data_IF_719975347766
#
_entry.id   IF_719975347766
#
_cell.length_a   1.000
_cell.length_b   1.000
_cell.length_c   1.000
_cell.angle_alpha   90.00
_cell.angle_beta   90.00
_cell.angle_gamma   90.00
#
_symmetry.space_group_name_H-M   'P 1'
#
loop_
_entity.id
_entity.type
_entity.pdbx_description
1 polymer ?
#
# COMPACT_ATOMS: atom_id res chain seq x y z
N UNK A 1 -11.83 -2.48 29.71
CA UNK A 1 -11.42 -1.27 28.55
C UNK A 1 -10.38 -1.05 29.63
N UNK A 2 -9.18 -0.26 29.22
CA UNK A 2 -8.65 0.78 29.54
C UNK A 2 -9.19 2.30 29.89
N UNK A 3 -8.81 2.36 31.20
CA UNK A 3 -9.66 3.83 31.65
C UNK A 3 -9.03 4.98 31.29
N UNK A 4 -7.85 4.81 30.09
CA UNK A 4 -6.87 5.79 30.03
C UNK A 4 -7.51 6.74 28.54
N UNK A 5 -8.50 5.97 28.00
CA UNK A 5 -8.55 6.54 26.76
C UNK A 5 -8.02 6.12 25.35
N UNK A 6 -6.68 5.12 25.91
CA UNK A 6 -6.19 4.75 25.24
C UNK A 6 -6.75 3.96 24.13
N UNK A 7 -6.51 4.10 22.50
CA UNK A 7 -6.76 2.93 21.81
C UNK A 7 -6.08 1.59 21.35
N UNK A 8 -4.85 1.71 21.25
CA UNK A 8 -3.65 0.45 21.18
C UNK A 8 -2.55 0.96 22.43
N UNK A 9 -2.21 -0.37 22.78
CA UNK A 9 -1.03 -0.66 23.52
C UNK A 9 0.64 0.40 22.89
N UNK A 10 1.31 1.11 23.53
CA UNK A 10 2.43 1.77 23.29
C UNK A 10 3.14 0.77 22.69
N UNK A 11 3.56 1.28 21.61
CA UNK A 11 4.89 0.51 21.00
C UNK A 11 5.26 1.08 19.84
N UNK A 12 6.55 1.01 20.06
CA UNK A 12 7.32 1.48 18.81
C UNK A 12 8.69 0.53 17.79
N UNK A 13 9.03 0.79 16.88
CA UNK A 13 9.49 0.03 16.54
C UNK A 13 11.05 1.28 15.66
N UNK A 14 12.40 0.42 15.99
CA UNK A 14 13.66 1.57 15.56
C UNK A 14 13.58 1.36 13.95
N UNK A 15 12.94 0.83 13.27
CA UNK A 15 13.39 0.63 11.47
C UNK A 15 12.32 0.95 10.90
N UNK A 16 12.72 1.72 9.55
CA UNK A 16 11.63 1.36 8.47
C UNK A 16 12.20 0.61 7.35
N UNK A 17 11.33 -0.47 6.95
CA UNK A 17 9.81 -0.23 7.02
C UNK A 17 9.66 -1.47 8.35
N UNK A 18 8.56 -1.26 9.36
CA UNK A 18 7.96 -1.72 10.06
C UNK A 18 7.46 -3.24 10.08
N UNK A 19 7.55 -3.94 10.73
CA UNK A 19 7.26 -5.28 10.96
C UNK A 19 6.06 -5.70 11.46
N UNK A 20 4.98 -6.07 10.54
CA UNK A 20 3.70 -6.53 11.15
C UNK A 20 3.73 -7.70 12.38
N UNK A 21 4.42 -8.63 11.97
CA UNK A 21 4.22 -9.72 13.08
C UNK A 21 4.62 -9.37 14.67
N UNK A 22 5.42 -8.25 14.48
CA UNK A 22 5.86 -7.64 16.08
C UNK A 22 4.47 -6.58 16.78
N UNK A 23 3.52 -6.74 15.72
CA UNK A 23 2.43 -5.93 16.29
C UNK A 23 1.43 -6.14 17.25
N UNK A 24 1.38 -5.76 18.06
CA UNK A 24 -0.09 -5.81 19.78
C UNK A 24 -0.62 -5.07 19.44
N UNK A 25 -2.49 -5.23 19.00
CA UNK A 25 -2.64 -6.24 18.52
C UNK A 25 -2.54 -6.37 16.94
N UNK A 26 -2.09 -7.67 16.43
CA UNK A 26 -1.90 -7.67 14.96
C UNK A 26 -2.85 -6.98 14.36
N UNK A 27 -2.90 -6.50 12.88
CA UNK A 27 -3.26 -5.65 12.03
C UNK A 27 -3.84 -7.11 11.17
N UNK A 28 -5.68 -6.80 11.29
CA UNK A 28 -6.38 -8.01 10.45
C UNK A 28 -6.45 -7.62 8.93
N UNK A 29 -5.85 -8.05 7.89
CA UNK A 29 -5.75 -7.83 6.67
C UNK A 29 -7.61 -7.51 5.92
N UNK A 30 -8.05 -8.91 6.62
CA UNK A 30 -9.49 -8.65 6.14
C UNK A 30 -10.84 -9.15 7.25
N UNK A 31 -11.66 -9.23 7.04
CA UNK A 31 -13.33 -9.48 7.85
C UNK A 31 -13.65 -10.82 7.83
N UNK A 32 -14.06 -11.44 8.86
CA UNK A 32 -14.94 -13.10 8.51
C UNK A 32 -15.99 -12.98 7.53
N UNK A 33 -16.98 -11.13 7.45
CA UNK A 33 -17.98 -10.88 6.82
C UNK A 33 -17.48 -11.07 5.53
N UNK A 34 -16.01 -10.71 4.92
CA UNK A 34 -16.00 -10.45 3.60
C UNK A 34 -16.62 -11.64 2.67
N UNK A 35 -17.43 -11.49 2.01
CA UNK A 35 -17.69 -12.67 0.77
C UNK A 35 -17.13 -12.08 -0.48
N UNK A 36 -16.32 -12.67 -1.26
CA UNK A 36 -16.15 -13.13 -2.54
C UNK A 36 -16.90 -12.71 -3.59
N UNK A 37 -16.97 -12.28 -5.05
CA UNK A 37 -17.80 -12.13 -5.82
C UNK A 37 -16.98 -12.80 -6.91
N UNK A 38 -15.71 -13.18 -6.92
CA UNK A 38 -14.45 -13.58 -8.12
C UNK A 38 -14.82 -12.62 -9.02
N UNK A 39 -14.78 -11.09 -8.98
CA UNK A 39 -15.00 -10.50 -9.98
C UNK A 39 -13.46 -10.40 -10.45
N UNK A 40 -11.77 -11.06 -10.05
CA UNK A 40 -10.93 -10.59 -10.39
C UNK A 40 -10.17 -12.11 -11.16
N UNK A 41 -11.08 -13.16 -11.05
CA UNK A 41 -10.70 -13.88 -12.13
C UNK A 41 -10.21 -13.98 -13.30
N UNK A 42 -9.12 -14.76 -13.26
CA UNK A 42 -8.24 -14.63 -14.52
C UNK A 42 -7.39 -13.32 -14.51
N UNK A 43 -7.26 -12.49 -13.69
CA UNK A 43 -6.65 -11.30 -13.40
C UNK A 43 -5.09 -11.45 -12.77
N UNK A 44 -4.49 -10.59 -13.24
CA UNK A 44 -3.21 -10.47 -12.59
C UNK A 44 -2.87 -9.00 -12.19
N UNK A 45 -2.76 -9.25 -10.50
CA UNK A 45 -2.29 -8.03 -9.58
C UNK A 45 -0.74 -8.41 -9.45
N UNK A 46 -0.38 -6.68 -9.28
CA UNK A 46 0.76 -6.31 -8.83
C UNK A 46 0.88 -5.57 -7.46
N UNK A 47 1.24 -5.71 -6.29
CA UNK A 47 1.20 -4.55 -5.24
C UNK A 47 2.46 -4.34 -4.79
N UNK A 48 2.80 -3.22 -4.41
CA UNK A 48 4.01 -2.95 -3.96
C UNK A 48 4.06 -2.80 -2.27
N UNK A 49 4.86 -3.26 -1.45
CA UNK A 49 4.75 -3.50 -0.22
C UNK A 49 3.50 -4.12 0.26
N UNK A 50 3.25 -5.18 -0.37
CA UNK A 50 2.27 -6.21 -0.27
C UNK A 50 2.73 -7.46 0.74
N UNK A 51 3.23 -6.95 1.73
CA UNK A 51 4.01 -7.60 3.07
C UNK A 51 3.61 -7.37 3.95
N UNK A 52 3.20 -6.06 4.31
CA UNK A 52 2.13 -5.95 5.46
C UNK A 52 1.39 -5.13 5.06
N UNK A 53 0.51 -4.24 6.39
CA UNK A 53 -0.39 -3.37 6.29
C UNK A 53 -1.53 -3.53 5.51
N UNK A 54 -1.25 -2.33 4.41
CA UNK A 54 -2.38 -2.26 3.56
C UNK A 54 -2.41 -2.88 2.47
N UNK A 55 -0.96 -2.96 2.20
CA UNK A 55 -0.51 -3.64 0.59
C UNK A 55 -0.96 -5.15 0.84
N UNK A 56 -0.78 -6.18 2.01
CA UNK A 56 -0.88 -7.14 2.26
C UNK A 56 -2.19 -7.55 2.59
N UNK A 57 -3.52 -6.46 3.17
CA UNK A 57 -5.01 -6.66 3.24
C UNK A 57 -5.60 -6.47 1.52
N UNK A 58 -4.34 -5.80 0.86
CA UNK A 58 -5.06 -5.70 -1.00
C UNK A 58 -5.15 -6.63 -1.20
N UNK A 59 -3.36 -7.58 -1.03
CA UNK A 59 -3.62 -8.64 -1.82
C UNK A 59 -4.62 -9.95 -1.32
N UNK A 60 -4.60 -9.76 0.07
CA UNK A 60 -5.45 -10.93 0.31
C UNK A 60 -7.05 -10.50 -0.03
N UNK A 61 -7.67 -9.25 -0.23
CA UNK A 61 -8.75 -9.31 -0.92
C UNK A 61 -8.76 -9.47 -2.72
N UNK A 62 -7.52 -9.65 -2.88
CA UNK A 62 -7.64 -9.72 -4.44
C UNK A 62 -7.71 -11.21 -4.96
N UNK A 63 -6.59 -11.82 -3.85
CA UNK A 63 -6.72 -13.59 -3.84
C UNK A 63 -7.89 -14.36 -3.33
N UNK A 64 -8.51 -13.80 -2.82
CA UNK A 64 -10.03 -13.65 -2.10
C UNK A 64 -11.11 -13.66 -3.70
N UNK A 65 -10.89 -12.62 -4.60
CA UNK A 65 -11.73 -12.02 -5.77
C UNK A 65 -11.08 -12.70 -7.48
N UNK A 66 -10.17 -13.66 -7.25
CA UNK A 66 -9.88 -14.55 -7.84
C UNK A 66 -8.54 -14.45 -8.46
N UNK A 67 -7.77 -13.41 -8.34
CA UNK A 67 -6.67 -12.80 -8.77
C UNK A 67 -5.51 -13.24 -8.48
N UNK A 68 -4.46 -13.68 -9.98
CA UNK A 68 -3.29 -13.95 -9.27
C UNK A 68 -2.22 -12.78 -8.76
N UNK A 69 -1.85 -13.39 -7.51
CA UNK A 69 -1.36 -11.82 -6.56
C UNK A 69 0.15 -12.08 -7.59
N UNK A 70 0.78 -11.11 -7.54
CA UNK A 70 2.03 -10.60 -6.66
C UNK A 70 2.39 -9.51 -6.24
N UNK A 71 3.29 -9.68 -5.00
CA UNK A 71 4.03 -8.19 -4.12
C UNK A 71 5.43 -8.08 -3.78
N UNK A 72 5.77 -7.35 -3.96
CA UNK A 72 6.85 -6.71 -3.28
C UNK A 72 7.06 -6.53 -2.14
N UNK A 73 8.33 -6.66 -1.78
CA UNK A 73 8.76 -6.32 0.20
C UNK A 73 10.21 -5.83 0.13
N UNK A 74 10.85 -4.95 0.87
CA UNK A 74 12.07 -5.03 1.28
C UNK A 74 12.72 -6.08 1.68
N UNK A 75 14.13 -6.57 1.06
CA UNK A 75 14.45 -7.33 1.57
C UNK A 75 15.56 -7.46 2.86
N UNK A 76 15.50 -8.61 3.89
CA UNK A 76 16.51 -8.72 5.02
C UNK A 76 15.65 -8.04 6.13
N UNK A 77 14.39 -7.60 6.18
CA UNK A 77 14.09 -7.02 7.62
C UNK A 77 12.69 -7.67 7.57
N UNK A 78 12.01 -7.86 6.03
CA UNK A 78 10.65 -7.97 5.78
C UNK A 78 10.33 -9.49 5.51
N UNK A 79 11.00 -10.53 5.39
CA UNK A 79 11.07 -12.07 4.78
C UNK A 79 9.92 -12.14 5.78
N UNK A 80 9.69 -12.04 7.15
CA UNK A 80 9.03 -12.99 7.75
C UNK A 80 7.51 -12.49 7.18
N UNK A 81 7.50 -11.59 7.50
CA UNK A 81 5.90 -10.94 7.09
C UNK A 81 5.76 -10.99 5.52
N UNK A 82 6.71 -10.94 4.32
CA UNK A 82 6.74 -11.60 3.06
C UNK A 82 5.91 -12.96 3.19
N UNK A 83 6.68 -14.29 3.69
CA UNK A 83 6.52 -15.56 4.03
C UNK A 83 4.64 -15.83 4.72
N UNK A 84 5.15 -14.94 5.80
CA UNK A 84 2.95 -14.76 6.49
C UNK A 84 1.98 -14.36 5.40
N UNK A 85 2.54 -13.34 4.82
CA UNK A 85 1.86 -12.81 3.18
C UNK A 85 1.36 -14.35 2.33
N UNK A 86 2.14 -14.49 1.88
CA UNK A 86 2.52 -15.80 1.01
C UNK A 86 2.01 -16.85 1.23
N UNK A 87 1.70 -17.24 2.62
CA UNK A 87 1.23 -18.41 3.28
C UNK A 87 -0.54 -17.81 3.05
N UNK A 88 -0.92 -17.04 3.72
CA UNK A 88 -2.18 -16.70 3.77
C UNK A 88 -2.75 -16.32 1.66
N UNK A 89 -2.02 -16.31 1.82
CA UNK A 89 -2.56 -16.18 -0.08
C UNK A 89 -2.65 -17.30 -0.39
N UNK A 90 -1.81 -18.41 -0.25
CA UNK A 90 -1.44 -19.61 -0.55
C UNK A 90 -2.75 -20.26 -0.38
N UNK A 91 -3.52 -20.27 0.81
CA UNK A 91 -4.39 -20.64 1.67
C UNK A 91 -6.05 -19.87 1.08
N UNK A 92 -6.23 -18.98 0.66
CA UNK A 92 -7.22 -18.19 0.02
C UNK A 92 -7.27 -18.22 -1.52
N UNK A 93 -6.26 -17.97 -2.36
CA UNK A 93 -6.63 -18.35 -3.79
C UNK A 93 -7.48 -18.83 -3.95
N UNK A 94 -7.92 -18.08 -5.18
CA UNK A 94 -8.88 -19.26 -6.37
C UNK A 94 -8.10 -20.30 -6.69
N UNK A 95 -8.92 -21.61 -7.28
CA UNK A 95 -8.54 -22.31 -7.75
C UNK A 95 -8.01 -22.08 -9.08
N UNK A 96 -8.41 -21.48 -9.48
CA UNK A 96 -8.10 -20.85 -11.08
C UNK A 96 -6.91 -20.04 -11.04
N UNK A 97 -6.36 -19.51 -9.65
CA UNK A 97 -5.24 -18.32 -10.03
C UNK A 97 -3.96 -19.16 -9.75
N UNK A 98 -2.84 -18.70 -10.50
CA UNK A 98 -1.25 -18.92 -10.26
C UNK A 98 -1.42 -18.85 -8.66
N UNK A 99 -0.33 -19.56 -8.26
CA UNK A 99 0.50 -19.38 -6.82
C UNK A 99 1.31 -17.93 -6.64
N UNK A 100 0.81 -17.48 -5.41
CA UNK A 100 1.30 -15.79 -5.13
C UNK A 100 2.82 -15.71 -5.22
N UNK A 101 3.46 -14.66 -5.33
CA UNK A 101 4.71 -14.23 -5.82
C UNK A 101 5.05 -13.68 -5.18
N UNK A 102 6.27 -13.38 -3.96
CA UNK A 102 6.73 -12.14 -3.13
C UNK A 102 8.23 -11.88 -4.12
N UNK A 103 8.26 -10.56 -3.79
CA UNK A 103 9.46 -9.92 -4.89
C UNK A 103 10.32 -8.95 -4.56
N UNK A 104 11.58 -9.40 -3.72
CA UNK A 104 12.25 -8.70 -3.14
C UNK A 104 12.80 -7.78 -3.88
N UNK A 105 12.44 -6.49 -3.24
CA UNK A 105 13.03 -5.15 -4.12
C UNK A 105 12.89 -3.49 -3.38
N UNK A 106 14.02 -2.93 -3.45
CA UNK A 106 14.01 -1.47 -3.42
C UNK A 106 13.46 -0.89 -3.97
N UNK A 107 12.55 -0.10 -4.21
CA UNK A 107 11.63 0.04 -5.70
C UNK A 107 12.20 1.68 -5.60
N UNK A 108 12.99 2.37 -4.73
CA UNK A 108 13.32 3.67 -4.98
C UNK A 108 14.80 4.00 -5.89
N UNK A 109 15.08 2.49 -7.05
CA UNK A 109 15.75 2.00 -7.98
C UNK A 109 15.25 2.27 -9.22
N UNK A 110 15.20 2.39 -10.33
CA UNK A 110 14.48 2.04 -11.75
C UNK A 110 15.11 0.47 -12.49
N UNK A 111 15.87 0.36 -12.06
CA UNK A 111 16.50 -1.22 -12.46
C UNK A 111 15.60 -2.33 -11.37
N UNK A 112 15.53 -1.81 -10.37
CA UNK A 112 15.15 -3.05 -9.26
C UNK A 112 13.28 -3.32 -9.37
N UNK A 113 12.73 -2.13 -10.06
CA UNK A 113 11.23 -1.96 -10.63
C UNK A 113 10.88 -2.22 -11.70
N UNK A 114 11.60 -2.44 -12.86
CA UNK A 114 11.88 -3.03 -14.25
C UNK A 114 12.15 -4.77 -13.52
N UNK A 115 13.50 -5.21 -12.89
CA UNK A 115 12.98 -6.72 -12.38
C UNK A 115 12.34 -7.02 -11.74
N UNK A 116 11.40 -6.27 -11.14
CA UNK A 116 10.33 -6.73 -10.32
C UNK A 116 9.26 -7.00 -11.27
N UNK A 117 8.86 -5.90 -12.27
CA UNK A 117 7.94 -6.20 -13.34
C UNK A 117 8.30 -7.22 -14.19
N UNK A 118 9.60 -6.98 -14.66
CA UNK A 118 9.94 -8.60 -15.45
C UNK A 118 9.84 -10.10 -14.84
N UNK A 119 10.10 -10.04 -13.77
CA UNK A 119 9.83 -11.42 -12.56
C UNK A 119 8.10 -11.74 -12.99
N UNK A 120 7.26 -10.59 -12.61
CA UNK A 120 5.58 -10.73 -12.53
C UNK A 120 5.38 -11.35 -14.21
N UNK A 121 5.86 -10.72 -15.44
CA UNK A 121 5.54 -10.93 -16.51
C UNK A 121 6.23 -12.18 -16.89
N UNK A 122 8.04 -13.02 -16.14
CA UNK A 122 7.77 -14.00 -16.63
C UNK A 122 7.27 -15.25 -15.78
N UNK A 123 6.81 -15.12 -15.03
CA UNK A 123 5.46 -16.08 -14.09
C UNK A 123 4.38 -15.59 -14.83
N UNK A 124 3.38 -14.54 -14.74
CA UNK A 124 2.07 -14.70 -14.98
C UNK A 124 1.75 -13.86 -16.73
N UNK A 125 2.40 -13.14 -17.07
CA UNK A 125 2.57 -12.95 -18.67
C UNK A 125 1.81 -11.88 -19.12
N UNK A 126 1.26 -11.37 -17.81
CA UNK A 126 0.41 -9.76 -18.24
C UNK A 126 0.06 -9.13 -16.72
N UNK A 127 0.29 -7.69 -16.91
CA UNK A 127 -0.46 -6.85 -15.77
C UNK A 127 -1.61 -6.76 -15.90
N UNK A 128 -2.93 -6.84 -14.96
CA UNK A 128 -4.44 -6.00 -15.30
C UNK A 128 -4.42 -4.78 -13.89
N UNK A 129 -3.77 -5.50 -13.29
CA UNK A 129 -3.99 -4.27 -12.22
C UNK A 129 -2.75 -3.78 -11.60
N UNK A 130 -1.82 -2.80 -10.95
CA UNK A 130 -1.06 -2.14 -10.91
C UNK A 130 -1.68 -1.43 -9.27
N UNK A 131 -1.35 -1.57 -7.91
CA UNK A 131 -1.55 -1.11 -7.30
C UNK A 131 0.33 -0.49 -6.03
N UNK A 132 0.42 0.80 -6.55
CA UNK A 132 1.59 0.89 -5.91
C UNK A 132 1.12 1.62 -4.44
N UNK A 133 1.78 1.37 -3.36
CA UNK A 133 1.67 1.35 -2.39
C UNK A 133 2.64 1.36 -1.27
N UNK A 134 4.15 0.42 -1.43
CA UNK A 134 5.13 1.04 -0.58
C UNK A 134 5.17 2.33 -0.34
N UNK A 135 5.70 2.84 0.75
CA UNK A 135 5.83 3.87 1.15
C UNK A 135 6.93 4.08 2.70
N UNK A 136 7.62 4.79 2.82
CA UNK A 136 8.31 5.15 3.89
C UNK A 136 7.94 6.92 4.85
N UNK A 137 7.76 7.02 6.03
CA UNK A 137 7.88 7.94 6.44
C UNK A 137 8.50 8.28 7.71
N UNK A 138 9.06 9.67 8.04
CA UNK A 138 10.10 10.19 9.08
C UNK A 138 9.24 11.23 10.03
N UNK A 139 9.30 11.34 11.10
CA UNK A 139 9.29 12.59 12.19
C UNK A 139 10.58 13.67 11.83
N UNK A 140 10.08 14.73 11.46
CA UNK A 140 10.89 15.93 12.05
C UNK A 140 10.16 17.09 12.75
N UNK A 141 10.65 17.74 13.61
CA UNK A 141 10.42 19.10 14.37
C UNK A 141 10.07 19.73 13.87
N UNK A 142 11.02 20.26 12.93
CA UNK A 142 11.18 21.50 11.56
C UNK A 142 11.36 20.87 10.36
N UNK A 143 12.00 21.97 9.27
CA UNK A 143 12.37 21.62 7.85
C UNK A 143 13.52 21.46 7.88
N UNK A 144 14.80 22.11 9.08
CA UNK A 144 15.58 22.11 9.23
C UNK A 144 16.48 20.83 9.69
N UNK A 145 15.53 19.96 9.73
CA UNK A 145 15.63 18.72 10.19
C UNK A 145 15.92 17.79 9.41
N UNK A 146 15.11 18.06 8.31
CA UNK A 146 15.27 17.43 7.12
C UNK A 146 16.34 17.70 5.75
N UNK A 147 17.39 16.38 6.33
CA UNK A 147 18.87 16.72 5.62
C UNK A 147 18.45 16.17 3.89
N UNK A 148 19.22 16.43 3.12
CA UNK A 148 19.09 15.85 1.65
C UNK A 148 18.73 14.24 1.39
N UNK A 149 19.98 13.65 2.06
CA UNK A 149 19.91 12.11 2.20
C UNK A 149 18.62 11.47 2.31
N UNK A 150 17.52 11.88 3.63
CA UNK A 150 16.19 11.48 4.34
C UNK A 150 15.11 12.08 2.95
N UNK A 151 15.22 13.24 2.89
CA UNK A 151 14.39 13.73 1.70
C UNK A 151 14.41 12.99 -0.15
N UNK A 152 15.52 12.76 -0.02
CA UNK A 152 16.03 11.69 -1.69
C UNK A 152 15.42 10.44 -1.39
N UNK A 153 15.70 9.74 -0.01
CA UNK A 153 15.48 8.91 -0.16
C UNK A 153 13.57 8.83 -0.06
N UNK A 154 13.07 9.69 1.07
CA UNK A 154 11.92 9.83 0.85
C UNK A 154 10.60 10.16 -0.29
N UNK A 155 11.72 11.09 -1.08
CA UNK A 155 10.89 10.84 -2.52
C UNK A 155 11.34 9.42 -3.43
N UNK A 156 12.43 8.94 -3.34
CA UNK A 156 12.87 7.95 -4.10
C UNK A 156 11.76 7.15 -4.14
N UNK A 157 11.56 6.48 -2.75
CA UNK A 157 10.43 5.46 -2.19
C UNK A 157 9.41 5.69 -2.76
N UNK A 158 8.72 7.22 -2.26
CA UNK A 158 7.44 7.50 -1.89
C UNK A 158 6.74 7.54 -3.84
N UNK A 159 7.70 8.30 -4.24
CA UNK A 159 6.87 8.88 -5.85
C UNK A 159 7.79 8.47 -6.81
N UNK A 160 9.22 8.21 -6.91
CA UNK A 160 10.03 7.88 -8.15
C UNK A 160 9.82 6.30 -8.14
N UNK A 161 9.70 5.63 -7.43
CA UNK A 161 9.09 3.97 -7.21
C UNK A 161 7.80 3.79 -8.01
N UNK A 162 6.55 5.13 -7.91
CA UNK A 162 5.36 5.03 -8.81
C UNK A 162 5.66 5.33 -10.42
N UNK A 163 6.48 6.27 -10.29
CA UNK A 163 7.25 6.73 -11.73
C UNK A 163 7.26 5.31 -12.61
N UNK A 164 8.82 4.49 -11.94
CA UNK A 164 9.95 3.58 -12.59
C UNK A 164 8.98 2.26 -12.79
N UNK A 165 7.87 2.08 -11.74
CA UNK A 165 7.47 0.88 -11.64
C UNK A 165 6.17 0.71 -12.90
N UNK A 166 5.45 2.22 -13.17
CA UNK A 166 3.84 2.22 -13.82
C UNK A 166 4.87 2.47 -15.39
N UNK A 167 6.40 2.74 -15.87
CA UNK A 167 6.99 2.86 -16.88
C UNK A 167 7.40 1.45 -17.37
N UNK A 168 7.84 0.76 -16.47
CA UNK A 168 7.64 -1.01 -16.97
C UNK A 168 6.55 -1.74 -16.80
N UNK A 169 5.69 -1.57 -16.02
CA UNK A 169 4.22 -2.42 -15.87
C UNK A 169 3.65 -1.41 -17.65
N UNK A 170 3.49 -0.57 -17.81
CA UNK A 170 2.62 0.24 -18.32
C UNK A 170 2.78 -1.00 -20.47
N UNK A 171 3.76 -1.16 -20.54
CA UNK A 171 4.41 -2.42 -21.31
C UNK A 171 3.77 -3.50 -21.95
N UNK A 172 2.80 -4.11 -20.62
CA UNK A 172 2.28 -5.11 -20.41
C UNK A 172 1.00 -5.24 -19.89
N UNK A 173 0.42 -3.60 -19.70
CA UNK A 173 -1.05 -3.50 -19.60
C UNK A 173 -1.67 -3.33 -20.61
N UNK A 174 -2.84 -3.64 -20.70
CA UNK A 174 -3.76 -3.94 -21.84
C UNK A 174 -5.07 -2.55 -21.66
N UNK A 175 -5.65 -2.12 -22.66
CA UNK A 175 -7.23 -1.83 -22.19
C UNK A 175 -8.18 -2.56 -21.43
N UNK A 176 -9.16 -2.08 -20.43
CA UNK A 176 -9.44 -2.64 -19.26
C UNK A 176 -8.83 -2.79 -17.77
N UNK A 177 -7.04 -2.65 -17.78
CA UNK A 177 -6.43 -2.30 -16.75
C UNK A 177 -6.51 -1.49 -15.70
N UNK A 178 -6.15 -1.52 -14.76
CA UNK A 178 -5.98 -0.20 -13.62
C UNK A 178 -4.71 -0.21 -12.35
N UNK A 179 -4.63 1.26 -12.73
CA UNK A 179 -3.45 1.23 -11.81
C UNK A 179 -3.94 2.16 -10.33
N UNK A 180 -3.39 2.49 -9.02
CA UNK A 180 -4.18 2.41 -7.92
C UNK A 180 -3.18 3.03 -7.42
N UNK A 181 -3.14 4.59 -6.66
CA UNK A 181 -1.87 5.03 -6.22
C UNK A 181 -2.76 5.39 -4.85
N UNK A 182 -1.95 4.67 -4.13
CA UNK A 182 -1.86 4.96 -2.43
C UNK A 182 -0.99 6.42 -1.87
N UNK A 183 -2.04 7.33 -1.94
CA UNK A 183 -1.79 8.89 -1.49
C UNK A 183 -2.24 9.11 -0.14
N UNK A 184 -2.77 9.96 0.79
CA UNK A 184 -2.54 9.92 1.97
C UNK A 184 -4.09 11.09 2.19
N UNK A 185 -4.80 11.30 3.44
CA UNK A 185 -5.49 12.39 3.43
C UNK A 185 -3.76 13.62 3.80
N UNK A 186 -2.62 13.14 4.73
CA UNK A 186 -2.49 14.58 4.49
C UNK A 186 -1.67 14.89 3.47
N UNK A 187 -2.10 14.72 2.17
CA UNK A 187 -2.11 15.31 0.95
C UNK A 187 -2.34 16.93 0.65
N UNK A 188 -4.35 16.58 1.86
CA UNK A 188 -4.71 17.56 1.80
C UNK A 188 -5.09 18.22 2.60
N UNK A 189 -4.54 17.47 3.94
CA UNK A 189 -4.46 18.32 5.16
C UNK A 189 -3.47 19.19 5.60
N UNK A 190 -1.97 18.97 4.81
CA UNK A 190 -0.42 18.81 5.82
C UNK A 190 -0.53 18.23 7.04
N UNK A 191 0.73 17.78 7.24
CA UNK A 191 0.89 17.40 8.66
C UNK A 191 2.81 18.14 8.92
N UNK A 192 2.28 19.12 9.98
CA UNK A 192 3.73 20.13 10.52
C UNK A 192 4.85 18.41 10.56
N UNK A 193 4.70 17.36 11.42
CA UNK A 193 5.93 16.19 11.56
C UNK A 193 6.73 16.08 10.66
N UNK A 194 5.48 15.84 9.11
CA UNK A 194 5.88 14.68 8.40
C UNK A 194 5.70 15.52 6.97
N UNK A 195 6.66 16.52 6.76
CA UNK A 195 6.58 17.03 6.17
C UNK A 195 7.07 16.96 4.69
N UNK A 196 8.16 16.32 4.13
CA UNK A 196 9.11 15.40 3.52
C UNK A 196 8.13 14.55 2.91
N UNK A 197 7.03 13.46 3.50
CA UNK A 197 6.10 12.05 3.28
C UNK A 197 4.76 13.03 2.68
N UNK A 198 4.46 13.91 3.48
CA UNK A 198 3.37 14.81 3.00
C UNK A 198 3.54 15.52 1.24
N UNK A 199 5.00 15.95 1.04
CA UNK A 199 4.92 16.77 -0.21
C UNK A 199 4.85 15.19 -1.27
N UNK A 200 5.16 14.09 -1.26
CA UNK A 200 5.28 13.12 -1.35
C UNK A 200 4.41 12.13 -2.11
N UNK A 201 2.97 12.56 -0.94
CA UNK A 201 1.74 12.32 -0.96
C UNK A 201 1.06 13.58 -1.49
N UNK A 202 1.14 14.68 -1.91
CA UNK A 202 0.61 15.41 -2.92
C UNK A 202 1.06 14.95 -4.18
N UNK A 203 2.52 14.84 -4.05
CA UNK A 203 2.81 14.34 -5.47
C UNK A 203 2.62 13.07 -6.23
N UNK A 204 1.84 12.42 -5.54
CA UNK A 204 1.19 11.25 -5.62
C UNK A 204 -0.38 11.79 -6.47
N UNK A 205 -1.04 12.51 -6.25
CA UNK A 205 -1.93 13.24 -6.11
C UNK A 205 -2.39 13.80 -7.81
N UNK A 206 -1.16 14.50 -7.51
CA UNK A 206 -0.65 15.06 -9.09
C UNK A 206 -0.37 14.37 -10.42
N UNK A 207 -0.01 13.63 -9.54
CA UNK A 207 1.22 12.49 -10.82
C UNK A 207 -0.01 11.16 -11.46
N UNK A 208 -1.40 10.68 -10.60
CA UNK A 208 -2.23 9.82 -10.34
C UNK A 208 -3.49 10.49 -11.68
N UNK A 209 -3.92 12.26 -11.29
CA UNK A 209 -4.82 13.28 -12.29
C UNK A 209 -4.27 13.26 -13.94
N UNK A 210 -2.22 13.45 -13.78
CA UNK A 210 -1.58 13.64 -15.09
C UNK A 210 -1.32 12.43 -15.43
N UNK A 211 -1.76 11.15 -14.99
CA UNK A 211 -0.98 9.87 -15.69
C UNK A 211 -2.69 9.32 -16.23
N UNK A 212 -3.60 9.36 -15.38
CA UNK A 212 -5.20 9.37 -15.88
C UNK A 212 -5.39 10.09 -17.25
N UNK A 213 -5.03 11.01 -17.09
CA UNK A 213 -5.28 11.90 -19.01
C UNK A 213 -4.71 11.27 -19.55
N UNK A 214 -3.34 10.90 -19.35
CA UNK A 214 -2.37 10.09 -20.80
C UNK A 214 -3.03 8.86 -21.00
N UNK A 215 -3.36 8.28 -20.14
CA UNK A 215 -3.70 7.06 -20.34
C UNK A 215 -5.47 6.51 -20.48
N UNK A 216 -6.45 7.35 -20.76
CA UNK A 216 -7.51 7.48 -20.75
C UNK A 216 -8.29 7.01 -22.30
N UNK A 217 -7.12 7.23 -23.66
CA UNK A 217 -7.33 6.38 -24.84
C UNK A 217 -6.90 5.50 -24.90
N UNK A 218 -5.87 5.17 -23.95
CA UNK A 218 -5.74 3.25 -24.05
C UNK A 218 -6.56 2.68 -23.39
N UNK A 219 -7.65 3.05 -22.71
CA UNK A 219 -8.51 2.45 -21.88
C UNK A 219 -8.25 1.67 -20.58
N UNK A 220 -6.95 2.68 -19.98
CA UNK A 220 -6.23 2.14 -18.85
C UNK A 220 -6.64 3.05 -17.24
N UNK A 221 -7.71 2.89 -16.93
CA UNK A 221 -8.00 3.26 -15.41
C UNK A 221 -6.75 3.66 -14.66
N UNK A 222 -6.65 4.92 -13.86
CA UNK A 222 -5.93 5.08 -12.87
C UNK A 222 -6.54 6.21 -11.90
N UNK A 223 -6.24 5.53 -10.52
CA UNK A 223 -6.88 6.10 -9.18
C UNK A 223 -6.25 6.78 -8.10
N UNK A 224 -6.39 7.22 -7.69
CA UNK A 224 -5.87 7.29 -6.10
C UNK A 224 -6.72 7.17 -4.98
N UNK A 225 -6.18 6.26 -4.04
CA UNK A 225 -6.54 6.32 -2.53
C UNK A 225 -6.20 7.23 -1.35
N UNK A 226 -7.24 7.74 -0.89
CA UNK A 226 -6.01 8.80 0.60
C UNK A 226 -6.54 7.59 1.64
N UNK A 227 -5.68 7.17 2.34
CA UNK A 227 -6.09 6.64 3.56
C UNK A 227 -5.89 7.58 4.54
N UNK A 228 -6.66 8.13 5.90
CA UNK A 228 -6.05 8.65 7.18
C UNK A 228 -5.59 7.45 8.05
N UNK A 229 -5.48 7.92 9.38
CA UNK A 229 -4.65 6.88 10.12
C UNK A 229 -5.38 5.39 10.11
N UNK A 230 -4.56 4.48 9.75
CA UNK A 230 -4.24 2.90 9.91
C UNK A 230 -3.70 2.10 10.52
N UNK A 231 -4.03 1.23 11.40
CA UNK A 231 -3.23 0.80 12.04
C UNK A 231 -2.34 -0.14 11.18
N UNK A 232 -1.23 -0.02 11.22
CA UNK A 232 -0.23 -0.41 10.57
C UNK A 232 1.03 -0.47 10.91
N UNK A 233 2.34 -1.75 10.42
CA UNK A 233 3.51 -1.13 10.81
C UNK A 233 4.12 0.02 10.78
N UNK A 234 3.88 1.00 9.54
CA UNK A 234 4.11 2.55 9.30
C UNK A 234 4.80 2.92 10.95
N UNK A 235 3.06 3.11 11.59
CA UNK A 235 2.92 3.55 12.44
C UNK A 235 3.58 3.72 13.58
N UNK A 236 3.50 2.11 14.38
CA UNK A 236 5.06 2.44 14.79
C UNK A 236 6.51 2.24 15.06
N UNK A 237 6.72 2.28 13.75
CA UNK A 237 7.86 2.64 12.91
C UNK A 237 8.47 3.91 12.36
N UNK A 238 7.66 4.83 12.92
CA UNK A 238 7.41 6.28 12.56
C UNK A 238 7.03 7.22 14.00
N UNK A 239 6.40 6.52 14.80
CA UNK A 239 5.55 7.47 15.98
C UNK A 239 6.27 7.03 17.26
N UNK A 240 5.86 8.00 18.30
CA UNK A 240 6.94 7.34 19.81
C UNK A 240 5.76 6.46 20.08
N UNK A 241 5.45 5.70 21.24
CA UNK A 241 5.13 5.28 21.83
C UNK A 241 3.76 6.09 22.04
N UNK A 242 3.87 7.18 22.88
CA UNK A 242 2.60 7.77 23.00
C UNK A 242 1.63 7.90 22.26
N UNK A 243 2.23 8.65 20.70
CA UNK A 243 1.07 9.19 19.40
C UNK A 243 0.65 7.56 19.35
N UNK A 244 1.51 6.58 19.12
CA UNK A 244 0.95 5.33 18.40
C UNK A 244 -0.02 5.20 19.36
N UNK A 245 0.04 5.00 20.87
CA UNK A 245 -0.73 4.79 21.96
C UNK A 245 -2.38 5.55 21.99
N UNK A 246 -2.09 6.71 20.76
CA UNK A 246 -3.09 7.44 20.94
C UNK A 246 -3.65 7.94 19.18
N UNK A 247 -2.76 6.64 18.69
CA UNK A 247 -4.02 6.61 17.22
C UNK A 247 -5.08 7.06 16.95
N UNK A 248 -5.88 7.69 16.00
CA UNK A 248 -7.15 8.09 15.93
C UNK A 248 -8.25 8.62 16.65
N UNK A 249 -7.35 9.35 17.94
CA UNK A 249 -8.17 9.64 18.97
C UNK A 249 -8.92 11.12 18.43
N UNK A 250 -7.95 12.06 17.66
CA UNK A 250 -8.42 13.46 16.70
C UNK A 250 -8.60 13.04 15.52
N UNK A 251 -9.19 11.86 15.09
CA UNK A 251 -10.40 11.83 14.06
C UNK A 251 -11.72 11.97 14.10
N UNK A 252 -12.59 12.36 13.45
CA UNK A 252 -13.77 12.74 13.81
C UNK A 252 -14.98 11.67 13.88
N UNK A 253 -14.31 10.00 13.78
CA UNK A 253 -14.63 9.00 13.65
C UNK A 253 -13.86 8.39 14.65
N UNK A 254 -14.35 8.76 15.68
CA UNK A 254 -13.92 8.07 17.29
C UNK A 254 -14.19 6.65 17.61
N UNK A 255 -13.17 5.79 17.37
CA UNK A 255 -13.11 4.34 18.04
C UNK A 255 -12.80 3.47 17.13
N UNK A 256 -12.71 2.18 17.44
CA UNK A 256 -12.28 0.83 16.53
C UNK A 256 -12.92 1.19 14.72
N UNK A 257 -14.02 1.51 14.82
CA UNK A 257 -14.67 1.26 13.70
C UNK A 257 -14.00 1.84 12.36
N UNK A 258 -12.69 3.21 12.96
CA UNK A 258 -12.07 3.68 11.92
C UNK A 258 -11.09 3.00 11.06
N UNK A 259 -10.63 1.57 11.74
CA UNK A 259 -9.84 0.43 11.28
C UNK A 259 -10.47 -0.58 10.16
N UNK A 260 -11.73 -0.52 11.02
CA UNK A 260 -12.84 -1.60 10.02
C UNK A 260 -13.17 -0.96 8.65
N UNK A 261 -13.83 0.19 8.88
CA UNK A 261 -14.52 0.89 7.76
C UNK A 261 -13.71 0.95 6.34
N UNK A 262 -12.35 1.12 6.34
CA UNK A 262 -11.53 1.09 5.37
C UNK A 262 -10.88 0.06 4.26
N UNK A 263 -11.61 -1.29 5.37
CA UNK A 263 -11.46 -2.89 4.71
C UNK A 263 -12.14 -2.62 3.44
N UNK A 264 -13.69 -2.11 3.18
CA UNK A 264 -14.47 -2.16 2.06
C UNK A 264 -13.88 -1.66 0.88
N UNK A 265 -13.43 -0.20 0.72
CA UNK A 265 -12.98 0.57 -0.14
C UNK A 265 -12.00 0.27 -1.25
N UNK A 266 -11.05 -0.86 -0.97
CA UNK A 266 -10.23 -1.34 -1.74
C UNK A 266 -10.30 -2.07 -2.46
N UNK A 267 -11.38 -3.04 -2.53
CA UNK A 267 -11.83 -4.55 -2.98
C UNK A 267 -13.21 -3.58 -3.86
N UNK A 268 -13.92 -2.66 -3.58
CA UNK A 268 -15.19 -1.75 -4.02
C UNK A 268 -14.63 -1.18 -5.08
N UNK A 269 -13.23 -1.08 -4.93
CA UNK A 269 -12.84 0.45 -6.16
C UNK A 269 -12.36 -0.51 -7.53
N UNK A 270 -12.71 -2.00 -7.52
CA UNK A 270 -12.49 -2.60 -8.69
C UNK A 270 -13.39 -2.48 -9.18
N UNK A 271 -13.22 -3.43 -10.69
CA UNK A 271 -14.45 -2.36 -11.97
C UNK A 271 -15.33 -2.22 -12.27
N UNK A 272 -16.10 -1.22 -11.23
CA UNK A 272 -17.40 -0.55 -11.86
C UNK A 272 -17.13 0.85 -10.79
N UNK A 273 -16.99 2.06 -12.09
CA UNK A 273 -17.15 3.06 -12.29
C UNK A 273 -16.33 4.07 -10.67
N UNK A 274 -15.96 4.47 -10.96
CA UNK A 274 -15.70 5.77 -9.90
C UNK A 274 -15.04 6.87 -10.68
N UNK A 275 -16.24 7.34 -10.03
CA UNK A 275 -15.76 9.63 -10.54
C UNK A 275 -14.46 9.71 -9.14
N UNK A 276 -13.91 10.71 -9.77
CA UNK A 276 -13.22 11.51 -9.12
C UNK A 276 -13.93 12.89 -9.07
N UNK A 277 -14.81 12.92 -7.65
CA UNK A 277 -15.33 14.36 -7.37
C UNK A 277 -14.55 14.82 -6.31
#
# INVERSE_FOLDING_TARGET
>A
MSSTGQQFPPQKQDSQPGKEHLMDPTPQATTQEYKPSNKLVGKVAVVTGGDSGIGRAVCHCFALEGASVAFTYVKGDEEKDANDTLEMLMKSKHANAKDPIAIPADLGYDDNCKRAVDEVISNYGRIDILVNNAAEQYEAGSVEEIDEARLERVFRTNIFSYFFTVRHALRHMKGGSSIINTTSVNAYKGNAKLLDYTATKGAIVAFTRGLALQLVDKGIRVNGVAPGPIWTPLIPASFTEDETANLGNKCPCKGQDSLLRWRRPMCSWLPTSIHLT
#
